data_IF_735665988066
#
_entry.id   IF_735665988066
#
_cell.length_a   1.000
_cell.length_b   1.000
_cell.length_c   1.000
_cell.angle_alpha   90.00
_cell.angle_beta   90.00
_cell.angle_gamma   90.00
#
_symmetry.space_group_name_H-M   'P 1'
#
loop_
_entity.id
_entity.type
_entity.pdbx_description
1 polymer ?
#
# COMPACT_ATOMS: atom_id res chain seq x y z
N UNK A 1 26.83 -66.37 11.76
CA UNK A 1 26.70 -65.29 12.24
C UNK A 1 27.79 -64.16 12.22
N UNK A 2 28.05 -63.71 11.04
CA UNK A 2 29.41 -62.75 10.80
C UNK A 2 29.19 -61.70 9.62
N UNK A 3 29.03 -60.51 10.19
CA UNK A 3 29.31 -59.17 9.31
C UNK A 3 27.69 -58.75 8.59
N UNK A 4 27.05 -58.42 9.20
CA UNK A 4 26.05 -57.34 8.52
C UNK A 4 26.60 -56.57 9.57
N UNK A 5 27.80 -55.56 8.94
CA UNK A 5 28.56 -54.07 9.72
C UNK A 5 28.11 -53.47 8.24
N UNK A 6 26.84 -52.74 8.46
CA UNK A 6 26.50 -51.69 7.68
C UNK A 6 27.47 -50.36 7.43
N UNK A 7 28.57 -50.68 6.42
CA UNK A 7 29.12 -49.28 6.43
C UNK A 7 28.01 -47.93 6.01
N UNK A 8 28.06 -47.85 7.13
CA UNK A 8 27.28 -45.86 7.02
C UNK A 8 28.17 -45.23 6.96
N UNK A 9 28.43 -45.02 5.68
CA UNK A 9 29.36 -44.22 5.36
C UNK A 9 28.73 -42.40 5.47
N UNK A 10 29.44 -42.06 6.36
CA UNK A 10 28.52 -40.45 6.60
C UNK A 10 29.00 -39.70 5.01
N UNK A 11 28.00 -39.32 4.47
CA UNK A 11 27.64 -38.37 3.54
C UNK A 11 27.56 -37.38 3.98
N UNK A 12 29.12 -36.29 4.41
CA UNK A 12 29.82 -35.27 4.42
C UNK A 12 28.59 -34.30 3.96
N UNK A 13 27.93 -33.86 4.50
CA UNK A 13 27.37 -32.53 3.46
C UNK A 13 28.37 -31.54 3.47
N UNK A 14 29.08 -31.06 2.89
CA UNK A 14 30.10 -29.74 2.90
C UNK A 14 28.89 -28.63 2.88
N UNK A 15 29.00 -27.77 4.13
CA UNK A 15 28.00 -26.52 4.00
C UNK A 15 29.08 -25.74 2.84
N UNK A 16 28.44 -25.28 1.94
CA UNK A 16 29.07 -24.11 1.23
C UNK A 16 28.58 -22.93 2.20
N UNK A 17 30.57 -22.08 2.49
CA UNK A 17 30.30 -20.94 3.07
C UNK A 17 29.74 -19.75 1.75
N UNK A 18 28.91 -18.98 2.33
CA UNK A 18 29.01 -17.82 1.70
C UNK A 18 30.28 -17.30 1.85
N UNK A 19 30.54 -16.44 0.26
CA UNK A 19 31.91 -15.51 0.26
C UNK A 19 31.23 -14.26 0.77
N UNK A 20 32.01 -13.38 1.61
CA UNK A 20 31.58 -12.20 2.30
C UNK A 20 31.15 -11.15 0.56
N UNK A 21 31.86 -11.30 -0.64
CA UNK A 21 31.62 -10.77 -1.60
C UNK A 21 30.45 -11.15 -2.05
N UNK A 22 29.93 -12.40 -2.25
CA UNK A 22 28.54 -12.20 -2.97
C UNK A 22 27.57 -11.88 -2.14
N UNK A 23 27.53 -11.70 -0.59
CA UNK A 23 26.55 -10.90 0.15
C UNK A 23 27.19 -8.97 -0.59
N UNK A 24 28.17 -8.65 -0.49
CA UNK A 24 28.41 -7.47 -0.81
C UNK A 24 27.97 -6.59 -1.84
N UNK A 25 28.33 -8.08 -3.01
CA UNK A 25 27.52 -7.05 -4.82
C UNK A 25 26.19 -7.25 -4.32
N UNK A 26 25.41 -7.79 -3.92
CA UNK A 26 23.49 -8.01 -3.33
C UNK A 26 23.11 -6.71 -2.77
N UNK A 27 23.66 -6.70 -1.45
CA UNK A 27 23.51 -5.21 -1.42
C UNK A 27 24.01 -4.16 -1.92
N UNK A 28 25.05 -3.85 -2.46
CA UNK A 28 25.40 -2.73 -3.75
C UNK A 28 23.59 -2.72 -4.33
N UNK A 29 23.61 -3.99 -5.38
CA UNK A 29 22.26 -3.81 -6.12
C UNK A 29 21.03 -3.45 -5.73
N UNK A 30 20.56 -3.74 -4.37
CA UNK A 30 19.91 -3.31 -3.49
C UNK A 30 19.44 -1.61 -3.33
N UNK A 31 20.70 -1.45 -2.67
CA UNK A 31 20.65 -0.10 -2.92
C UNK A 31 20.30 0.91 -4.19
N UNK A 32 20.95 0.63 -4.75
CA UNK A 32 20.98 1.18 -6.17
C UNK A 32 19.84 1.34 -6.83
N UNK A 33 18.74 0.42 -6.80
CA UNK A 33 17.49 -0.08 -7.02
C UNK A 33 16.65 0.49 -6.15
N UNK A 34 16.82 0.49 -4.20
CA UNK A 34 15.99 0.91 -3.54
C UNK A 34 16.48 2.73 -3.87
N UNK A 35 16.99 3.37 -3.73
CA UNK A 35 17.48 4.91 -4.22
C UNK A 35 17.01 5.36 -5.52
N UNK A 36 16.38 4.57 -5.98
CA UNK A 36 15.20 5.07 -7.74
C UNK A 36 13.91 4.70 -6.80
N UNK A 37 13.84 3.10 -6.11
CA UNK A 37 12.59 2.84 -6.06
C UNK A 37 11.43 3.42 -5.01
N UNK A 38 12.13 4.06 -3.96
CA UNK A 38 11.86 4.97 -2.81
C UNK A 38 11.15 6.29 -3.29
N UNK A 39 12.01 7.28 -3.66
CA UNK A 39 11.25 8.53 -4.64
C UNK A 39 10.16 8.83 -5.40
N UNK A 40 10.15 7.24 -6.46
CA UNK A 40 9.26 7.39 -7.54
C UNK A 40 8.39 6.48 -6.70
N UNK A 41 8.25 5.70 -5.95
CA UNK A 41 7.00 5.03 -4.91
C UNK A 41 6.34 6.11 -4.46
N UNK A 42 6.73 7.11 -3.62
CA UNK A 42 6.07 8.04 -2.54
C UNK A 42 5.47 9.01 -3.79
N UNK A 43 5.83 9.49 -5.23
CA UNK A 43 5.45 10.35 -6.27
C UNK A 43 4.21 9.65 -6.73
N UNK A 44 4.38 7.84 -7.03
CA UNK A 44 3.18 7.26 -7.36
C UNK A 44 1.96 7.18 -6.56
N UNK A 45 2.30 6.99 -5.31
CA UNK A 45 1.52 7.13 -4.09
C UNK A 45 0.67 8.16 -4.01
N UNK A 46 0.81 9.29 -4.30
CA UNK A 46 1.06 11.02 -4.56
C UNK A 46 -0.17 10.86 -5.75
N UNK A 47 0.88 10.55 -6.87
CA UNK A 47 -0.52 10.44 -8.04
C UNK A 47 -1.65 10.06 -8.07
N UNK A 48 -1.72 8.59 -7.03
CA UNK A 48 -2.89 7.66 -7.50
C UNK A 48 -3.84 8.21 -6.43
N UNK A 49 -3.50 9.14 -5.00
CA UNK A 49 -4.45 9.43 -3.91
C UNK A 49 -5.04 11.03 -4.70
N UNK A 50 -4.27 11.55 -5.76
CA UNK A 50 -4.90 12.23 -6.85
C UNK A 50 -5.91 11.98 -7.72
N UNK A 51 -5.37 10.98 -8.41
CA UNK A 51 -6.42 10.60 -9.19
C UNK A 51 -7.63 9.37 -8.72
N UNK A 52 -7.70 8.88 -7.94
CA UNK A 52 -8.75 8.96 -6.42
C UNK A 52 -9.80 10.02 -6.39
N UNK A 53 -9.37 10.85 -5.88
CA UNK A 53 -9.82 12.10 -5.59
C UNK A 53 -10.51 12.78 -6.85
N UNK A 54 -10.10 12.96 -7.96
CA UNK A 54 -10.63 13.41 -8.90
C UNK A 54 -11.35 12.44 -9.34
N UNK A 55 -11.62 10.94 -9.66
CA UNK A 55 -12.63 9.86 -9.72
C UNK A 55 -13.69 10.18 -9.30
N UNK A 56 -13.84 10.30 -7.83
CA UNK A 56 -14.73 10.52 -6.99
C UNK A 56 -15.51 11.87 -6.90
N UNK A 57 -14.92 12.87 -7.17
CA UNK A 57 -15.81 13.87 -7.37
C UNK A 57 -15.90 14.46 -8.96
N UNK A 58 -15.56 13.38 -10.04
CA UNK A 58 -16.54 12.97 -11.15
C UNK A 58 -17.22 11.97 -10.99
N UNK A 59 -17.57 10.66 -10.20
CA UNK A 59 -18.51 10.70 -9.84
C UNK A 59 -19.66 11.31 -9.45
N UNK A 60 -19.37 11.80 -8.15
CA UNK A 60 -20.14 12.34 -7.42
C UNK A 60 -21.29 14.06 -8.35
N UNK A 61 -20.22 14.86 -9.15
CA UNK A 61 -20.76 15.21 -10.23
C UNK A 61 -21.53 14.88 -11.22
N UNK A 62 -21.45 13.94 -12.04
CA UNK A 62 -22.03 12.87 -12.19
C UNK A 62 -23.56 12.71 -11.74
N UNK A 63 -23.53 12.25 -10.51
CA UNK A 63 -24.86 11.52 -9.89
C UNK A 63 -25.59 13.35 -9.78
N UNK A 64 -24.65 14.18 -9.36
CA UNK A 64 -25.41 15.68 -9.14
C UNK A 64 -26.28 16.44 -10.47
N UNK A 65 -25.66 15.95 -11.80
CA UNK A 65 -26.16 16.35 -13.17
C UNK A 65 -26.79 15.13 -13.16
N UNK A 66 -27.51 13.99 -13.23
CA UNK A 66 -28.29 13.38 -12.99
C UNK A 66 -29.66 13.50 -12.49
N UNK A 67 -29.31 13.91 -10.89
CA UNK A 67 -30.30 14.57 -9.88
C UNK A 67 -31.15 15.82 -10.31
N UNK A 68 -29.99 16.78 -10.99
CA UNK A 68 -30.56 17.92 -11.01
C UNK A 68 -31.46 17.91 -12.65
N UNK A 69 -31.17 16.56 -13.27
CA UNK A 69 -31.85 16.80 -14.50
C UNK A 69 -33.77 15.97 -14.05
N UNK A 70 -33.47 15.15 -13.24
CA UNK A 70 -34.75 14.54 -12.76
C UNK A 70 -35.25 15.48 -12.14
N UNK A 71 -34.58 16.39 -11.31
CA UNK A 71 -35.65 17.73 -10.11
C UNK A 71 -35.43 18.95 -10.60
N UNK A 72 -35.76 19.42 -12.08
CA UNK A 72 -36.06 21.16 -12.25
C UNK A 72 -35.15 21.56 -12.13
N UNK A 73 -33.96 20.95 -12.07
CA UNK A 73 -32.27 21.95 -12.15
C UNK A 73 -32.40 22.23 -10.53
N UNK A 74 -33.35 21.43 -9.54
CA UNK A 74 -32.83 21.79 -8.22
C UNK A 74 -31.54 20.84 -7.69
N UNK A 75 -31.01 21.51 -6.68
CA UNK A 75 -29.58 21.07 -6.75
C UNK A 75 -29.86 21.04 -4.84
N UNK A 76 -29.05 19.78 -4.74
CA UNK A 76 -29.06 18.96 -3.27
C UNK A 76 -28.44 20.09 -2.27
N UNK A 77 -29.32 20.42 -1.25
CA UNK A 77 -29.17 21.01 -0.37
C UNK A 77 -27.99 20.40 0.94
N UNK A 78 -26.98 20.75 0.59
CA UNK A 78 -25.82 21.06 2.10
C UNK A 78 -26.48 21.11 3.31
N UNK A 79 -26.96 20.32 4.23
CA UNK A 79 -27.01 20.86 5.76
C UNK A 79 -25.58 20.80 5.94
N UNK A 80 -25.88 22.07 6.60
CA UNK A 80 -23.99 22.39 7.32
C UNK A 80 -24.60 22.68 7.87
N UNK A 81 -24.66 21.73 9.22
CA UNK A 81 -25.14 22.38 10.69
C UNK A 81 -23.25 22.78 10.96
N UNK A 82 -23.13 23.95 10.68
CA UNK A 82 -21.90 25.08 11.77
C UNK A 82 -22.50 24.62 13.24
N UNK A 83 -21.33 24.23 13.44
CA UNK A 83 -21.20 23.91 15.17
C UNK A 83 -21.73 25.38 15.72
N UNK A 84 -22.71 24.77 16.84
CA UNK A 84 -23.24 25.60 17.57
C UNK A 84 -22.86 25.13 18.55
N UNK A 85 -21.40 25.47 18.99
CA UNK A 85 -20.98 25.44 19.99
C UNK A 85 -21.81 26.14 21.29
N UNK A 86 -23.26 26.13 21.42
CA UNK A 86 -23.67 26.57 22.46
C UNK A 86 -24.56 25.37 23.41
N UNK A 87 -23.73 24.08 23.58
CA UNK A 87 -24.15 23.41 24.43
C UNK A 87 -23.36 23.60 25.73
N UNK A 88 -23.73 24.43 26.76
CA UNK A 88 -23.73 23.93 28.03
C UNK A 88 -24.26 22.79 28.87
N UNK A 89 -23.50 21.50 28.52
CA UNK A 89 -24.46 20.23 28.67
C UNK A 89 -23.65 19.00 27.74
N UNK A 90 -23.12 18.32 28.05
CA UNK A 90 -22.79 16.91 27.75
C UNK A 90 -23.79 15.94 27.95
N UNK A 91 -25.76 15.77 27.67
CA UNK A 91 -25.98 14.78 28.66
C UNK A 91 -26.63 14.45 27.35
N UNK A 92 -26.34 13.21 27.23
CA UNK A 92 -27.22 11.96 26.65
C UNK A 92 -26.47 10.70 25.99
#
# INVERSE_FOLDING_TARGET
MLQSEQNNIPYSIRRKAFTLIELLVVIAIIAILAAILFPVFAQAKKAAKTTISVSNTKQLATGLQIYSADTDDVMPMTIQSLDQDTTPGGAW
#
